data_IF_841415626962
#
_entry.id   IF_841415626962
#
_cell.length_a   1.000
_cell.length_b   1.000
_cell.length_c   1.000
_cell.angle_alpha   90.00
_cell.angle_beta   90.00
_cell.angle_gamma   90.00
#
_symmetry.space_group_name_H-M   'P 1'
#
loop_
_entity.id
_entity.type
_entity.pdbx_description
1 polymer ?
#
# COMPACT_ATOMS: atom_id res chain seq x y z
N UNK A 1 -4.30 -11.70 15.53
CA UNK A 1 -3.56 -11.87 15.65
C UNK A 1 -2.89 -11.44 16.29
N UNK A 2 -2.50 -11.23 15.16
CA UNK A 2 -2.21 -10.88 15.31
C UNK A 2 -1.07 -10.79 15.53
N UNK A 3 -1.60 -11.15 15.78
CA UNK A 3 -0.12 -10.90 15.54
C UNK A 3 0.56 -11.42 14.54
N UNK A 4 0.01 -11.83 14.11
CA UNK A 4 1.01 -12.44 13.09
C UNK A 4 1.57 -11.39 12.70
N UNK A 5 1.53 -10.42 12.27
CA UNK A 5 1.74 -9.23 11.61
C UNK A 5 3.36 -9.57 12.33
N UNK A 6 3.63 -9.22 13.52
CA UNK A 6 4.75 -8.99 13.87
C UNK A 6 5.79 -10.61 13.46
N UNK A 7 5.19 -11.37 12.81
CA UNK A 7 6.21 -12.41 12.63
C UNK A 7 7.17 -12.23 11.31
N UNK A 8 6.63 -11.81 10.44
CA UNK A 8 7.54 -11.52 9.29
C UNK A 8 7.40 -10.05 8.81
N UNK A 9 6.50 -8.85 9.16
CA UNK A 9 7.48 -7.56 9.50
C UNK A 9 8.64 -7.04 9.13
N UNK A 10 9.49 -7.87 10.18
CA UNK A 10 11.06 -7.70 9.60
C UNK A 10 11.68 -8.25 8.92
N UNK A 11 10.68 -9.40 8.02
CA UNK A 11 11.64 -9.73 6.81
C UNK A 11 10.79 -8.53 5.83
N UNK A 12 9.43 -7.99 5.58
CA UNK A 12 9.26 -7.09 4.97
C UNK A 12 10.35 -5.61 4.64
N UNK A 13 10.98 -5.27 6.18
CA UNK A 13 11.15 -4.38 6.50
C UNK A 13 13.01 -4.58 6.25
N UNK A 14 13.56 -5.75 5.44
CA UNK A 14 14.58 -5.66 5.12
C UNK A 14 15.13 -5.01 3.75
N UNK A 15 14.51 -4.73 2.92
CA UNK A 15 14.44 -3.82 1.95
C UNK A 15 14.18 -2.46 2.39
N UNK A 16 15.05 -1.57 1.48
CA UNK A 16 14.71 0.02 1.20
C UNK A 16 13.42 0.52 0.58
N UNK A 17 13.09 -0.02 0.03
CA UNK A 17 12.22 0.34 -1.03
C UNK A 17 10.37 0.34 -0.69
N UNK A 18 9.82 1.89 -1.26
CA UNK A 18 8.67 1.56 -0.29
C UNK A 18 7.55 2.12 -2.17
N UNK A 19 6.31 2.26 -1.56
CA UNK A 19 5.68 2.69 -2.11
C UNK A 19 4.12 3.33 -1.52
N UNK A 20 4.41 5.06 -1.87
CA UNK A 20 3.12 5.69 -0.79
C UNK A 20 2.58 6.38 -1.80
N UNK A 21 1.12 6.70 -1.46
CA UNK A 21 0.08 7.38 -1.56
C UNK A 21 -0.19 8.61 -1.25
N UNK A 22 -0.22 9.85 -1.16
CA UNK A 22 -0.16 11.19 -0.28
C UNK A 22 -0.88 12.13 -1.43
N UNK A 23 -0.73 12.99 -0.89
CA UNK A 23 -2.04 14.43 -2.01
C UNK A 23 -2.36 13.61 -2.95
N UNK A 24 -2.38 13.62 -4.34
CA UNK A 24 -2.74 13.72 -5.20
C UNK A 24 -2.95 12.06 -5.58
N UNK A 25 -2.50 11.26 -4.83
CA UNK A 25 -1.93 9.82 -5.19
C UNK A 25 -2.33 9.24 -4.22
N UNK A 26 -3.68 9.52 -3.02
CA UNK A 26 -3.98 8.75 -2.29
C UNK A 26 -5.63 8.10 -3.10
N UNK A 27 -5.64 6.79 -1.95
CA UNK A 27 -7.35 6.40 -2.97
C UNK A 27 -8.37 7.18 -2.86
N UNK A 28 -8.98 7.15 -3.64
CA UNK A 28 -10.01 8.04 -3.72
C UNK A 28 -11.74 7.11 -4.31
N UNK A 29 -12.62 6.98 -4.11
CA UNK A 29 -13.74 6.52 -4.43
C UNK A 29 -14.57 7.84 -5.24
N UNK A 30 -14.90 8.10 -5.95
CA UNK A 30 -15.76 8.98 -6.77
C UNK A 30 -15.50 10.14 -6.16
N UNK A 31 -13.89 10.66 -6.40
CA UNK A 31 -13.33 11.60 -5.97
C UNK A 31 -13.08 11.92 -4.69
N UNK A 32 -13.40 11.19 -3.60
CA UNK A 32 -13.49 11.35 -2.56
C UNK A 32 -12.65 10.54 -1.38
N UNK A 33 -11.54 10.80 -0.09
CA UNK A 33 -10.65 9.95 0.05
C UNK A 33 -11.29 8.56 0.39
N UNK A 34 -10.56 7.57 1.01
CA UNK A 34 -11.89 6.06 0.86
C UNK A 34 -10.81 5.09 1.76
N UNK A 35 -11.04 4.60 2.34
CA UNK A 35 -10.56 3.56 3.06
C UNK A 35 -10.22 1.89 2.11
N UNK A 36 -9.39 1.64 1.15
CA UNK A 36 -9.77 0.50 0.85
C UNK A 36 -8.88 -0.36 0.61
N UNK A 37 -8.86 -1.86 0.22
CA UNK A 37 -7.86 -2.54 0.23
C UNK A 37 -7.04 -2.22 -1.22
N UNK A 38 -5.86 -2.62 -0.82
CA UNK A 38 -4.48 -2.36 -1.98
C UNK A 38 -4.04 -3.61 -2.36
N UNK A 39 -3.86 -4.14 -2.82
CA UNK A 39 -3.61 -5.88 -3.43
C UNK A 39 -2.02 -5.06 -4.00
N UNK A 40 -0.51 -5.85 -3.33
CA UNK A 40 0.65 -5.41 -4.24
C UNK A 40 1.03 -6.69 -4.47
N UNK A 41 1.15 -7.10 -6.07
CA UNK A 41 1.81 -8.04 -7.12
C UNK A 41 2.77 -7.48 -7.38
N UNK A 42 3.51 -8.74 -7.53
CA UNK A 42 5.12 -9.33 -8.29
C UNK A 42 4.82 -8.91 -9.76
N UNK A 43 5.07 -7.97 -11.01
CA UNK A 43 4.85 -7.82 -11.83
C UNK A 43 5.17 -8.56 -12.84
N UNK A 44 6.02 -9.11 -12.56
CA UNK A 44 6.58 -10.66 -13.13
C UNK A 44 6.01 -11.76 -13.15
N UNK A 45 5.33 -12.33 -11.76
CA UNK A 45 4.87 -13.49 -11.75
C UNK A 45 3.24 -13.09 -11.57
N UNK A 46 2.79 -12.26 -11.01
CA UNK A 46 1.70 -11.69 -10.78
C UNK A 46 1.32 -12.41 -9.70
N UNK A 47 1.87 -13.16 -8.68
CA UNK A 47 1.68 -13.53 -7.50
C UNK A 47 1.69 -12.49 -6.30
N UNK A 48 -0.01 -12.43 -5.49
CA UNK A 48 0.26 -11.32 -4.82
C UNK A 48 0.91 -11.19 -3.50
N UNK A 49 1.71 -10.46 -3.13
CA UNK A 49 2.83 -10.34 -1.79
C UNK A 49 2.44 -9.51 -0.68
N UNK A 50 1.35 -9.09 -0.92
CA UNK A 50 0.70 -7.98 0.36
C UNK A 50 -0.38 -7.90 -0.26
N UNK A 51 -1.12 -7.47 0.88
CA UNK A 51 -2.36 -6.81 1.14
C UNK A 51 -2.34 -5.81 1.98
N UNK A 52 -2.71 -4.19 2.01
CA UNK A 52 -2.87 -3.23 2.77
C UNK A 52 -4.26 -2.80 2.95
N UNK A 53 -4.38 -2.07 3.71
CA UNK A 53 -5.66 -1.09 3.75
C UNK A 53 -5.53 0.55 3.78
N UNK A 54 -5.75 1.33 3.04
CA UNK A 54 -5.65 2.54 3.10
C UNK A 54 -6.03 3.52 4.26
N UNK A 55 -5.55 4.40 4.49
CA UNK A 55 -6.81 4.96 5.69
C UNK A 55 -7.50 5.88 5.26
N UNK A 56 -8.44 6.70 6.21
CA UNK A 56 -9.90 7.39 5.73
C UNK A 56 -9.23 7.91 4.94
N UNK A 57 -8.39 8.80 5.62
CA UNK A 57 -7.77 10.10 4.41
C UNK A 57 -7.27 9.47 2.89
N UNK A 58 -7.32 8.17 2.95
CA UNK A 58 -6.50 7.88 1.46
C UNK A 58 -5.34 7.29 1.34
N UNK A 59 -4.64 7.85 2.98
CA UNK A 59 -3.16 7.97 2.05
C UNK A 59 -2.79 6.40 2.29
N UNK A 60 -2.10 5.60 1.57
CA UNK A 60 -0.98 4.75 2.13
C UNK A 60 -0.15 4.29 1.94
N UNK A 61 0.68 3.45 2.57
CA UNK A 61 2.42 2.85 2.48
C UNK A 61 2.77 1.44 2.44
N UNK A 62 3.61 1.12 1.41
CA UNK A 62 3.89 -0.09 1.43
C UNK A 62 5.58 -0.46 1.82
N UNK A 63 5.92 -0.71 2.93
CA UNK A 63 7.16 -0.52 3.30
C UNK A 63 8.04 -2.02 3.40
N UNK A 64 9.49 -1.36 2.90
CA UNK A 64 10.32 -2.91 3.07
C UNK A 64 10.27 -3.77 1.72
N UNK A 65 9.70 -2.55 0.27
CA UNK A 65 9.68 -3.21 -0.55
C UNK A 65 11.36 -3.41 -1.19
N UNK A 66 11.57 -4.57 -2.01
CA UNK A 66 12.72 -4.69 -2.97
C UNK A 66 13.09 -3.64 -3.90
N UNK A 67 13.58 -2.74 -4.22
CA UNK A 67 14.24 -1.93 -4.88
C UNK A 67 14.47 -1.99 -6.62
N UNK A 68 14.92 -2.96 -6.46
CA UNK A 68 14.63 -3.85 -7.98
C UNK A 68 13.72 -4.66 -8.54
N UNK A 69 12.83 -5.20 -7.59
CA UNK A 69 11.47 -5.30 -8.20
C UNK A 69 10.37 -4.56 -8.70
N UNK A 70 9.70 -5.08 -9.77
CA UNK A 70 8.83 -3.83 -10.31
C UNK A 70 7.67 -5.03 -9.78
N UNK A 71 6.17 -4.03 -9.31
CA UNK A 71 5.46 -4.67 -8.88
C UNK A 71 4.10 -3.94 -9.79
N UNK A 72 2.94 -4.32 -9.51
CA UNK A 72 2.10 -4.54 -10.17
C UNK A 72 0.82 -3.88 -8.83
N UNK A 73 -0.05 -2.77 -8.65
CA UNK A 73 -1.13 -2.20 -7.70
C UNK A 73 -2.39 -2.32 -8.28
N UNK A 74 -3.16 -3.01 -7.41
CA UNK A 74 -4.19 -2.84 -7.93
C UNK A 74 -5.69 -2.66 -6.72
N UNK A 75 -6.28 -1.76 -6.54
CA UNK A 75 -6.86 -0.99 -6.11
C UNK A 75 -8.31 -1.39 -6.39
N UNK A 76 -9.67 -2.07 -5.96
CA UNK A 76 -11.35 -2.22 -5.92
C UNK A 76 -11.80 -1.35 -4.69
N UNK A 77 -12.91 -1.21 -5.22
CA UNK A 77 -14.23 -0.52 -4.58
C UNK A 77 -14.88 -1.14 -3.46
N UNK A 78 -14.06 -2.25 -2.87
CA UNK A 78 -14.92 -2.46 -1.75
C UNK A 78 -14.40 -1.98 -0.39
N UNK A 79 -15.42 -1.80 0.15
CA UNK A 79 -15.13 -1.22 1.59
C UNK A 79 -14.22 -2.50 2.18
N UNK A 80 -13.95 -2.29 3.87
CA UNK A 80 -12.94 -3.29 4.40
C UNK A 80 -13.85 -4.31 4.50
N UNK A 81 -15.48 -4.19 4.99
CA UNK A 81 -16.20 -4.91 5.57
C UNK A 81 -16.84 -5.70 4.25
N UNK A 82 -16.49 -5.24 3.02
CA UNK A 82 -16.98 -6.10 1.71
C UNK A 82 -18.20 -5.53 1.21
N UNK A 83 -19.06 -4.76 2.17
CA UNK A 83 -20.34 -4.03 1.70
C UNK A 83 -20.89 -3.53 0.67
N UNK A 84 -19.99 -2.40 0.32
CA UNK A 84 -20.20 -1.80 -0.64
C UNK A 84 -19.05 -1.56 -2.03
N UNK A 85 -19.70 -1.99 -3.56
CA UNK A 85 -18.87 -1.67 -4.91
C UNK A 85 -19.83 -1.03 -5.60
N UNK A 86 -18.82 0.02 -5.83
CA UNK A 86 -19.42 1.02 -7.29
C UNK A 86 -18.65 0.07 -8.39
N UNK A 87 -18.25 -0.52 -8.37
CA UNK A 87 -17.69 -1.01 -9.96
C UNK A 87 -16.04 -0.30 -10.51
N UNK A 88 -15.90 0.61 -9.55
CA UNK A 88 -14.51 1.31 -9.79
C UNK A 88 -13.47 0.85 -9.32
N UNK A 89 -12.04 0.62 -9.90
CA UNK A 89 -10.91 -0.16 -9.69
C UNK A 89 -9.74 0.75 -10.56
N UNK A 90 -8.54 0.59 -10.00
CA UNK A 90 -7.94 1.27 -10.55
C UNK A 90 -6.64 0.29 -10.31
N UNK A 91 -5.83 0.12 -11.49
CA UNK A 91 -4.31 -0.75 -11.43
C UNK A 91 -3.17 0.52 -12.11
N UNK A 92 -2.03 -0.15 -11.45
CA UNK A 92 -0.80 0.14 -12.37
C UNK A 92 0.48 -0.67 -12.12
N UNK A 93 0.49 -0.81 -13.32
CA UNK A 93 1.77 -1.73 -13.59
C UNK A 93 2.89 -1.04 -13.31
N UNK A 94 3.97 -2.56 -13.39
CA UNK A 94 4.98 -1.83 -13.53
C UNK A 94 5.62 -0.99 -12.23
N UNK A 95 5.35 -0.94 -11.12
CA UNK A 95 6.05 0.14 -10.74
C UNK A 95 6.84 -0.19 -10.19
N UNK A 96 8.46 0.95 -9.85
CA UNK A 96 9.50 1.45 -8.83
C UNK A 96 8.55 1.65 -7.83
N UNK A 97 9.28 0.87 -6.71
CA UNK A 97 9.77 1.59 -5.48
C UNK A 97 10.48 2.45 -5.04
N UNK A 98 10.21 3.83 -4.34
CA UNK A 98 11.21 4.55 -4.01
C UNK A 98 11.97 4.81 -2.97
N UNK A 99 13.55 5.12 -3.52
CA UNK A 99 14.41 5.03 -1.81
C UNK A 99 14.96 6.25 -1.72
N UNK A 100 14.29 7.53 -1.58
CA UNK A 100 14.72 8.95 -1.70
C UNK A 100 14.99 8.95 -0.21
N UNK A 101 14.24 8.13 0.84
CA UNK A 101 14.17 8.60 2.58
C UNK A 101 14.64 6.75 3.17
N UNK A 102 15.25 6.98 4.41
CA UNK A 102 15.45 5.58 4.55
C UNK A 102 13.87 4.98 5.19
N UNK A 103 14.33 3.79 5.74
CA UNK A 103 13.35 3.05 6.26
C UNK A 103 12.64 4.03 7.90
N UNK A 104 13.67 4.78 8.28
CA UNK A 104 13.11 4.97 9.74
C UNK A 104 12.49 6.26 9.02
N UNK A 105 12.70 6.78 8.36
CA UNK A 105 12.10 7.99 7.86
C UNK A 105 10.73 7.71 7.25
N UNK A 106 11.01 6.41 6.43
CA UNK A 106 9.61 5.87 5.93
C UNK A 106 8.43 5.53 7.23
N UNK A 107 8.87 4.96 8.50
CA UNK A 107 7.87 4.79 9.18
C UNK A 107 7.64 5.56 9.89
N UNK A 108 8.46 6.87 10.23
CA UNK A 108 7.82 8.28 10.96
C UNK A 108 6.86 8.76 9.99
N UNK A 109 7.20 8.92 8.76
CA UNK A 109 6.31 9.15 7.55
C UNK A 109 4.70 8.66 7.69
N UNK A 110 5.31 6.88 7.76
CA UNK A 110 3.41 6.38 8.06
C UNK A 110 2.97 6.36 9.14
N UNK A 111 3.90 6.57 10.58
CA UNK A 111 3.21 7.19 11.57
C UNK A 111 2.20 8.75 11.83
N UNK A 112 2.88 9.34 11.13
CA UNK A 112 2.28 11.29 11.13
C UNK A 112 0.96 11.09 10.02
N UNK A 113 0.71 10.03 9.28
CA UNK A 113 0.07 9.91 8.23
C UNK A 113 -1.50 9.43 8.93
N UNK A 114 -0.78 8.48 10.24
CA UNK A 114 -2.14 7.49 10.59
C UNK A 114 -2.65 8.33 12.41
N UNK A 115 -1.61 9.26 12.71
CA UNK A 115 -2.47 9.87 13.63
C UNK A 115 -3.49 10.71 14.15
N UNK A 116 -4.39 10.73 12.81
CA UNK A 116 -5.34 11.83 12.84
C UNK A 116 -7.17 10.97 13.23
#
# INVERSE_FOLDING_TARGET
>A
MQILAKTYTPLSLTHSGYIAGSADGIVTVQGKPASRKIWLLDAQTMAVERVVTSLKNGHYMLLGLDPRKRYMIIVRDFEPDGVKWTGEAAAWDYVAPMEDISLDEQQALWASWNTV
#
